data_IF_363916313511
#
_entry.id   IF_363916313511
#
_cell.length_a   1.000
_cell.length_b   1.000
_cell.length_c   1.000
_cell.angle_alpha   90.00
_cell.angle_beta   90.00
_cell.angle_gamma   90.00
#
_symmetry.space_group_name_H-M   'P 1'
#
loop_
_entity.id
_entity.type
_entity.pdbx_description
1 polymer ?
#
# COMPACT_ATOMS: atom_id res chain seq x y z
N UNK A 1 27.95 18.52 6.98
CA UNK A 1 26.97 19.21 8.54
C UNK A 1 25.91 17.58 8.55
N UNK A 2 26.56 17.58 9.58
CA UNK A 2 25.12 16.04 10.23
C UNK A 2 24.41 17.12 10.79
N UNK A 3 22.62 17.77 10.46
CA UNK A 3 22.07 18.67 11.31
C UNK A 3 20.56 17.35 11.36
N UNK A 4 20.95 16.95 13.21
CA UNK A 4 19.80 16.86 13.65
C UNK A 4 18.84 18.21 13.97
N UNK A 5 17.91 17.85 13.54
CA UNK A 5 17.04 19.17 13.63
C UNK A 5 15.72 18.09 14.06
N UNK A 6 15.50 19.01 15.69
CA UNK A 6 14.30 18.49 16.35
C UNK A 6 13.22 19.20 16.65
N UNK A 7 12.29 19.28 15.64
CA UNK A 7 11.21 20.91 15.77
C UNK A 7 9.85 19.90 16.56
N UNK A 8 9.13 20.99 17.25
CA UNK A 8 7.99 20.30 18.15
C UNK A 8 7.09 21.78 17.59
N UNK A 9 5.37 21.74 17.12
CA UNK A 9 4.88 23.11 16.21
C UNK A 9 4.79 22.71 14.95
N UNK A 10 3.93 24.48 14.37
CA UNK A 10 3.87 24.64 13.44
C UNK A 10 5.29 24.81 12.39
N UNK A 11 5.49 24.23 11.61
CA UNK A 11 7.02 24.68 11.56
C UNK A 11 7.10 24.25 9.30
N UNK A 12 7.41 24.53 8.69
CA UNK A 12 7.96 24.61 7.38
C UNK A 12 9.26 24.68 6.99
N UNK A 13 10.01 23.26 6.71
CA UNK A 13 11.16 23.06 6.38
C UNK A 13 10.89 22.69 5.02
N UNK A 14 12.55 22.95 4.49
CA UNK A 14 13.15 22.89 3.26
C UNK A 14 14.62 22.48 3.29
N UNK A 15 15.36 21.19 3.12
CA UNK A 15 16.78 20.79 3.28
C UNK A 15 16.86 19.89 2.64
N UNK A 16 18.21 20.10 2.42
CA UNK A 16 19.22 19.59 1.12
C UNK A 16 19.32 18.15 1.39
N UNK A 17 20.00 17.76 2.69
CA UNK A 17 20.31 16.94 3.48
C UNK A 17 20.24 16.52 4.67
N UNK A 18 20.04 15.88 5.07
CA UNK A 18 19.68 15.78 6.63
C UNK A 18 19.93 13.94 7.02
N UNK A 19 21.13 14.31 8.05
CA UNK A 19 20.91 12.34 8.53
C UNK A 19 20.25 12.37 9.52
N UNK A 20 19.59 12.64 10.49
CA UNK A 20 18.18 12.25 11.23
C UNK A 20 17.39 13.72 11.38
N UNK A 21 16.08 13.44 10.90
CA UNK A 21 15.26 14.42 11.00
C UNK A 21 14.01 13.95 11.95
N UNK A 22 13.47 14.70 12.97
CA UNK A 22 12.36 14.10 13.84
C UNK A 22 11.62 15.58 14.17
N UNK A 23 10.40 15.69 13.60
CA UNK A 23 9.00 16.46 14.02
C UNK A 23 8.01 15.95 14.49
N UNK A 24 7.45 16.87 15.85
CA UNK A 24 6.08 16.96 16.40
C UNK A 24 5.13 17.69 16.07
N UNK A 25 3.62 17.19 16.05
CA UNK A 25 2.76 18.73 15.46
C UNK A 25 2.56 18.76 14.06
N UNK A 26 2.27 19.56 13.65
CA UNK A 26 1.66 20.32 12.38
C UNK A 26 2.71 20.34 11.39
N UNK A 27 3.31 20.01 10.21
CA UNK A 27 4.13 20.44 9.68
C UNK A 27 4.40 19.86 7.96
N UNK A 28 5.21 21.22 7.57
CA UNK A 28 5.50 20.31 5.71
C UNK A 28 7.00 20.39 5.28
N UNK A 29 7.36 19.58 4.99
CA UNK A 29 8.73 18.92 4.36
C UNK A 29 8.99 18.56 3.25
N UNK A 30 10.02 19.49 2.76
CA UNK A 30 10.44 19.29 1.10
C UNK A 30 11.76 18.85 1.81
N UNK A 31 12.45 17.45 1.20
CA UNK A 31 13.77 17.30 1.87
C UNK A 31 13.98 16.83 0.11
N UNK A 32 15.42 17.16 0.06
CA UNK A 32 16.07 16.24 -1.47
C UNK A 32 16.70 14.82 -0.87
N UNK A 33 17.52 14.81 0.47
CA UNK A 33 18.36 13.46 0.89
C UNK A 33 17.66 13.38 2.29
N UNK A 34 17.16 12.52 2.85
CA UNK A 34 17.29 12.25 4.46
C UNK A 34 17.73 10.36 4.65
N UNK A 35 18.91 10.15 5.71
CA UNK A 35 18.83 8.89 5.78
C UNK A 35 17.90 8.23 6.77
N UNK A 36 17.43 9.10 7.74
CA UNK A 36 16.38 8.76 8.92
C UNK A 36 15.36 10.07 8.84
N UNK A 37 14.14 10.01 8.96
CA UNK A 37 12.91 10.72 8.91
C UNK A 37 11.67 10.59 9.86
N UNK A 38 11.91 10.82 11.05
CA UNK A 38 10.66 10.70 11.89
C UNK A 38 9.69 11.73 12.37
N UNK A 39 8.18 11.22 12.56
CA UNK A 39 7.19 12.20 12.01
C UNK A 39 6.06 11.96 12.91
N UNK A 40 5.63 12.70 14.01
CA UNK A 40 3.97 12.64 14.39
C UNK A 40 3.49 13.92 14.74
N UNK A 41 1.73 13.23 14.00
CA UNK A 41 1.22 14.57 14.15
C UNK A 41 0.51 14.72 12.46
N UNK A 42 0.55 15.90 12.36
CA UNK A 42 -0.46 16.08 10.93
C UNK A 42 0.78 16.91 10.09
N UNK A 43 1.14 16.00 8.66
CA UNK A 43 2.53 16.30 8.26
C UNK A 43 2.22 16.52 6.71
N UNK A 44 2.80 16.96 6.10
CA UNK A 44 3.13 17.10 4.13
C UNK A 44 4.55 17.06 3.86
N UNK A 45 4.71 15.70 2.81
CA UNK A 45 5.84 15.66 2.49
C UNK A 45 6.04 15.42 1.26
N UNK A 46 7.22 15.94 0.73
CA UNK A 46 7.58 15.87 -0.20
C UNK A 46 9.09 15.27 -0.11
N UNK A 47 9.91 13.87 -0.26
CA UNK A 47 10.75 13.73 -0.71
C UNK A 47 11.35 13.00 -2.09
N UNK A 48 12.58 13.11 -2.15
CA UNK A 48 12.96 13.15 -3.06
C UNK A 48 13.99 11.61 -2.87
N UNK A 49 14.85 11.38 -1.78
CA UNK A 49 15.52 10.10 -1.83
C UNK A 49 15.66 9.81 0.19
N UNK A 50 14.97 9.05 0.38
CA UNK A 50 15.02 8.92 1.83
C UNK A 50 15.14 7.16 2.19
N UNK A 51 16.06 7.10 3.22
CA UNK A 51 16.30 5.44 3.43
C UNK A 51 15.36 4.53 4.54
N UNK A 52 15.19 5.25 5.14
CA UNK A 52 14.07 5.08 6.48
C UNK A 52 13.09 6.27 7.05
N UNK A 53 11.70 6.59 6.67
CA UNK A 53 10.93 7.16 6.91
C UNK A 53 9.71 6.65 8.07
N UNK A 54 9.81 6.97 8.96
CA UNK A 54 8.43 6.70 9.58
C UNK A 54 7.59 7.99 10.08
N UNK A 55 6.16 7.24 9.98
CA UNK A 55 4.93 8.36 10.24
C UNK A 55 3.85 7.95 11.18
N UNK A 56 3.69 9.00 11.94
CA UNK A 56 2.36 8.12 12.71
C UNK A 56 1.73 9.77 12.41
N UNK A 57 0.23 9.39 13.06
CA UNK A 57 -0.99 10.88 12.76
C UNK A 57 -1.69 10.67 11.52
N UNK A 58 -1.89 11.67 10.84
CA UNK A 58 -2.24 12.50 9.38
C UNK A 58 -1.61 12.97 8.81
N UNK A 59 -0.89 12.20 7.60
CA UNK A 59 0.03 12.95 6.36
C UNK A 59 -0.26 12.35 5.40
N UNK A 60 0.29 13.34 4.17
CA UNK A 60 0.61 13.12 2.85
C UNK A 60 1.83 13.17 2.28
N UNK A 61 2.47 11.95 1.58
CA UNK A 61 3.56 12.09 1.14
C UNK A 61 3.43 11.71 -0.36
N UNK A 62 4.74 12.35 -1.17
CA UNK A 62 4.85 12.44 -2.30
C UNK A 62 6.66 12.22 -2.17
N UNK A 63 7.27 10.65 -2.37
CA UNK A 63 8.29 9.85 -2.02
C UNK A 63 8.08 9.02 -4.02
N UNK A 64 9.54 9.54 -4.26
CA UNK A 64 10.28 9.19 -5.23
C UNK A 64 10.92 8.27 -5.12
N UNK A 65 11.97 8.07 -4.26
CA UNK A 65 12.50 6.71 -3.95
C UNK A 65 12.81 6.88 -2.16
N UNK A 66 11.97 5.50 -1.79
CA UNK A 66 12.32 5.36 -0.32
C UNK A 66 12.72 3.92 0.11
N UNK A 67 13.59 3.26 0.82
CA UNK A 67 13.78 1.98 1.31
C UNK A 67 12.97 1.43 2.04
N UNK A 68 12.74 1.97 2.86
CA UNK A 68 11.64 1.64 4.54
C UNK A 68 11.08 2.59 4.56
N UNK A 69 9.48 2.12 4.55
CA UNK A 69 8.40 3.44 4.44
C UNK A 69 7.64 2.72 5.64
N UNK A 70 7.53 3.05 7.09
CA UNK A 70 6.38 2.73 7.77
C UNK A 70 5.36 4.04 8.32
N UNK A 71 4.04 3.65 7.83
CA UNK A 71 2.87 4.24 8.41
C UNK A 71 2.18 4.40 9.43
N UNK A 72 1.49 5.46 10.53
CA UNK A 72 0.19 4.44 11.50
C UNK A 72 -1.21 5.88 10.96
N UNK A 73 -1.80 5.74 10.81
CA UNK A 73 -3.22 5.94 11.18
C UNK A 73 -3.97 6.95 9.66
N UNK A 74 -3.64 7.95 9.39
CA UNK A 74 -4.61 8.30 8.21
C UNK A 74 -3.75 8.99 7.10
N UNK A 75 -3.49 8.39 6.13
CA UNK A 75 -2.24 8.46 5.26
C UNK A 75 -2.82 8.36 3.59
N UNK A 76 -2.19 9.49 2.86
CA UNK A 76 -1.99 9.49 1.48
C UNK A 76 -1.00 9.02 0.94
N UNK A 77 -0.43 8.34 0.10
CA UNK A 77 0.95 8.13 -0.35
C UNK A 77 0.47 8.35 -1.72
N UNK A 78 1.77 8.51 -2.74
CA UNK A 78 2.23 8.63 -4.09
C UNK A 78 3.63 8.47 -3.76
N UNK A 79 4.01 7.41 -4.22
CA UNK A 79 5.22 6.61 -4.02
C UNK A 79 5.93 5.81 -5.59
N UNK A 80 6.89 6.17 -6.25
CA UNK A 80 7.39 5.90 -7.40
C UNK A 80 7.77 4.75 -7.14
N UNK A 81 9.39 4.66 -6.53
CA UNK A 81 9.82 3.46 -5.72
C UNK A 81 9.68 3.29 -4.60
N UNK A 82 9.57 2.07 -3.78
CA UNK A 82 9.71 1.82 -2.26
C UNK A 82 10.24 0.28 -2.01
N UNK A 83 10.98 0.05 -1.58
CA UNK A 83 11.22 -1.47 -1.23
C UNK A 83 10.91 -1.58 -0.36
N UNK A 84 10.31 -1.47 0.90
CA UNK A 84 9.47 -2.28 1.73
C UNK A 84 8.42 -1.20 1.97
N UNK A 85 7.81 -1.30 2.35
CA UNK A 85 5.97 -0.01 2.48
C UNK A 85 5.40 -0.85 3.54
N UNK A 86 5.40 -0.22 4.54
CA UNK A 86 4.16 -1.04 5.71
C UNK A 86 3.11 0.13 6.68
N UNK A 87 2.07 0.24 6.05
CA UNK A 87 1.15 0.60 6.77
C UNK A 87 -0.42 0.64 7.34
N UNK A 88 -0.34 1.12 8.44
CA UNK A 88 -1.57 0.43 9.51
C UNK A 88 -2.58 2.09 9.84
N UNK A 89 -4.27 1.45 9.55
CA UNK A 89 -4.83 2.51 9.83
C UNK A 89 -5.65 2.51 8.40
N UNK A 90 -5.65 3.68 8.21
CA UNK A 90 -6.55 4.32 6.88
C UNK A 90 -6.20 5.26 5.71
N UNK A 91 -5.85 4.49 5.25
CA UNK A 91 -4.63 4.68 3.79
C UNK A 91 -5.06 4.57 2.45
N UNK A 92 -4.53 5.82 1.34
CA UNK A 92 -4.56 5.75 0.18
C UNK A 92 -3.20 5.44 -0.72
N UNK A 93 -3.23 4.60 -1.42
CA UNK A 93 -1.68 4.19 -2.35
C UNK A 93 -1.75 4.50 -3.52
N UNK A 94 -0.73 5.12 -4.00
CA UNK A 94 -0.42 5.20 -5.32
C UNK A 94 0.84 4.68 -5.74
N UNK A 95 1.03 3.52 -5.96
CA UNK A 95 2.44 3.23 -6.30
C UNK A 95 3.01 3.10 -7.96
N UNK A 96 4.16 3.09 -7.86
CA UNK A 96 4.52 2.76 -9.54
C UNK A 96 5.44 1.41 -9.26
N UNK A 97 6.43 1.37 -8.38
CA UNK A 97 7.22 0.22 -8.22
C UNK A 97 7.45 -0.10 -6.43
N UNK A 98 7.27 -1.45 -6.07
CA UNK A 98 6.95 -1.57 -4.70
C UNK A 98 7.46 -3.89 -5.04
N UNK A 99 8.64 -3.39 -4.37
CA UNK A 99 9.17 -4.69 -4.26
C UNK A 99 8.25 -5.65 -2.47
N UNK A 100 7.89 -5.17 -1.76
CA UNK A 100 7.22 -5.62 -0.63
C UNK A 100 6.32 -4.39 0.38
N UNK A 101 4.88 -4.35 -0.39
CA UNK A 101 4.08 -3.39 0.60
C UNK A 101 3.30 -4.66 1.58
N UNK A 102 2.85 -4.08 3.10
CA UNK A 102 1.87 -5.10 3.44
C UNK A 102 1.14 -3.46 4.15
N UNK A 103 -0.30 -3.60 4.34
CA UNK A 103 -0.88 -2.80 4.86
C UNK A 103 -2.41 -3.41 5.96
N UNK A 104 -2.77 -2.54 6.52
CA UNK A 104 -3.67 -3.12 7.65
C UNK A 104 -4.64 -1.80 7.97
N UNK A 105 -5.95 -2.45 7.84
CA UNK A 105 -7.44 -1.65 8.49
C UNK A 105 -7.63 -1.25 6.96
N UNK A 106 -8.50 -0.09 6.97
CA UNK A 106 -9.15 0.51 5.38
C UNK A 106 -8.37 0.89 4.98
N UNK A 107 -7.91 0.52 3.30
CA UNK A 107 -7.12 1.02 2.11
C UNK A 107 -7.29 0.83 0.92
N UNK A 108 -7.20 1.73 0.04
CA UNK A 108 -7.04 1.74 -1.07
C UNK A 108 -6.25 2.19 -2.25
N UNK A 109 -5.85 1.14 -2.77
CA UNK A 109 -4.25 1.02 -4.02
C UNK A 109 -4.92 0.72 -4.98
N UNK A 110 -3.18 1.23 -5.79
CA UNK A 110 -3.24 1.86 -7.37
C UNK A 110 -2.09 1.75 -7.59
N UNK A 111 -1.52 0.15 -7.82
CA UNK A 111 -0.06 -0.42 -7.85
C UNK A 111 0.06 -0.55 -9.49
N UNK A 112 0.85 -0.32 -10.03
CA UNK A 112 1.58 -0.39 -11.09
C UNK A 112 2.39 -2.21 -11.09
N UNK A 113 3.50 -1.84 -10.31
CA UNK A 113 4.04 -3.27 -10.31
C UNK A 113 4.21 -3.07 -9.00
N UNK A 114 4.04 -4.73 -8.38
CA UNK A 114 4.14 -4.65 -7.10
C UNK A 114 4.93 -6.49 -6.81
N UNK A 115 5.96 -6.45 -6.22
CA UNK A 115 6.22 -8.61 -6.02
C UNK A 115 5.74 -8.83 -5.06
N UNK A 116 5.27 -8.47 -4.00
CA UNK A 116 4.90 -8.66 -2.62
C UNK A 116 3.98 -8.08 -2.23
N UNK A 117 2.68 -8.21 -2.25
CA UNK A 117 1.60 -7.54 -1.50
C UNK A 117 0.75 -7.91 -1.01
N UNK A 118 0.64 -7.24 1.02
CA UNK A 118 -0.13 -8.32 1.57
C UNK A 118 -1.02 -7.08 2.22
N UNK A 119 -2.31 -7.16 2.30
CA UNK A 119 -3.10 -6.43 3.09
C UNK A 119 -4.47 -7.20 3.77
N UNK A 120 -4.89 -6.84 4.96
CA UNK A 120 -5.71 -7.13 6.23
C UNK A 120 -7.00 -5.90 6.15
N UNK A 121 -7.86 -6.14 5.93
CA UNK A 121 -9.22 -5.60 6.42
C UNK A 121 -9.58 -5.57 5.66
N UNK A 122 -10.46 -3.92 5.43
CA UNK A 122 -11.55 -3.66 4.05
C UNK A 122 -10.21 -3.06 2.89
N UNK A 123 -10.11 -3.30 1.77
CA UNK A 123 -9.08 -3.08 0.91
C UNK A 123 -10.05 -2.79 -0.48
N UNK A 124 -9.69 -1.88 -1.63
CA UNK A 124 -10.03 -2.06 -2.65
C UNK A 124 -8.49 -1.81 -3.51
N UNK A 125 -8.36 -2.78 -4.39
CA UNK A 125 -7.22 -3.02 -5.42
C UNK A 125 -7.28 -2.81 -6.72
N UNK A 126 -6.66 -2.00 -7.49
CA UNK A 126 -6.36 -1.91 -8.84
C UNK A 126 -4.84 -2.10 -8.91
N UNK A 127 -4.74 -3.27 -9.39
CA UNK A 127 -2.92 -3.56 -9.91
C UNK A 127 -2.96 -4.62 -11.12
N UNK A 128 -2.07 -3.59 -11.85
CA UNK A 128 -1.54 -3.82 -13.06
C UNK A 128 -0.57 -5.22 -13.31
N UNK A 129 0.40 -5.16 -12.27
CA UNK A 129 1.15 -6.56 -12.10
C UNK A 129 1.49 -6.52 -10.73
N UNK A 130 1.43 -8.07 -10.43
CA UNK A 130 1.82 -8.12 -8.95
C UNK A 130 2.29 -9.67 -9.19
N UNK A 131 3.23 -10.09 -8.35
CA UNK A 131 3.90 -11.54 -8.57
C UNK A 131 2.99 -12.03 -7.59
N UNK A 132 2.72 -11.29 -5.77
CA UNK A 132 2.02 -12.73 -5.40
C UNK A 132 1.22 -11.42 -4.13
N UNK A 133 0.23 -11.46 -4.64
CA UNK A 133 -1.09 -10.31 -3.58
C UNK A 133 -1.87 -12.16 -2.97
N UNK A 134 -1.69 -11.02 -1.68
CA UNK A 134 -2.50 -11.99 -0.46
C UNK A 134 -3.67 -10.99 0.22
N UNK A 135 -5.04 -11.16 0.47
CA UNK A 135 -5.57 -10.02 1.34
C UNK A 135 -6.09 -11.16 2.08
N UNK A 136 -6.59 -10.37 3.13
CA UNK A 136 -7.37 -10.71 4.07
C UNK A 136 -8.76 -9.96 4.31
N UNK A 137 -9.98 -10.84 4.71
CA UNK A 137 -10.94 -9.65 4.76
C UNK A 137 -12.09 -9.31 3.80
N UNK A 138 -12.16 -8.06 3.85
CA UNK A 138 -13.30 -7.47 2.80
C UNK A 138 -12.65 -7.02 1.78
N UNK A 139 -12.59 -7.38 0.26
CA UNK A 139 -11.75 -7.27 -0.74
C UNK A 139 -12.27 -7.14 -2.09
N UNK A 140 -12.09 -6.01 -2.55
CA UNK A 140 -12.38 -5.49 -4.29
C UNK A 140 -11.13 -5.61 -4.83
N UNK A 141 -11.05 -6.46 -5.94
CA UNK A 141 -9.95 -6.38 -7.23
C UNK A 141 -10.35 -5.78 -8.33
N UNK A 142 -9.79 -5.04 -8.95
CA UNK A 142 -9.25 -5.10 -10.59
C UNK A 142 -7.93 -5.27 -10.92
N UNK A 143 -7.77 -6.45 -11.27
CA UNK A 143 -6.42 -6.89 -11.56
C UNK A 143 -5.86 -7.26 -13.13
N UNK A 144 -4.82 -6.88 -13.76
CA UNK A 144 -4.50 -7.00 -15.06
C UNK A 144 -4.02 -8.64 -14.93
N UNK A 145 -2.71 -8.35 -14.26
CA UNK A 145 -1.72 -9.34 -14.66
C UNK A 145 -1.06 -9.92 -13.21
N UNK A 146 -1.75 -11.10 -12.33
CA UNK A 146 -0.83 -11.57 -11.02
C UNK A 146 -0.91 -13.21 -11.22
N UNK A 147 0.55 -13.37 -10.49
CA UNK A 147 1.00 -15.04 -10.83
C UNK A 147 0.56 -15.43 -9.59
N UNK A 148 0.27 -15.08 -8.61
CA UNK A 148 -0.46 -15.70 -7.45
C UNK A 148 -1.25 -14.48 -6.55
N UNK A 149 -2.51 -14.86 -6.96
CA UNK A 149 -3.57 -14.89 -5.38
C UNK A 149 -4.38 -15.32 -5.02
N UNK A 150 -4.03 -14.87 -3.74
CA UNK A 150 -4.91 -15.87 -2.34
C UNK A 150 -5.59 -14.58 -1.63
N UNK A 151 -7.02 -14.77 -1.77
CA UNK A 151 -7.97 -14.13 -0.93
C UNK A 151 -9.02 -14.90 -0.09
N UNK A 152 -8.89 -14.39 1.42
CA UNK A 152 -9.94 -15.08 2.02
C UNK A 152 -11.01 -13.81 3.32
N UNK A 153 -11.99 -14.43 2.82
CA UNK A 153 -13.16 -13.30 3.07
C UNK A 153 -13.71 -12.94 1.72
N UNK A 154 -14.56 -11.96 2.07
CA UNK A 154 -15.48 -11.46 1.10
C UNK A 154 -14.90 -10.82 0.10
N UNK A 155 -15.00 -11.35 -1.23
CA UNK A 155 -13.93 -10.63 -1.76
C UNK A 155 -14.76 -10.62 -3.63
N UNK A 156 -14.51 -9.51 -4.67
CA UNK A 156 -14.94 -9.20 -5.56
C UNK A 156 -13.84 -9.15 -6.59
N UNK A 157 -14.52 -9.75 -7.66
CA UNK A 157 -12.84 -9.63 -8.68
C UNK A 157 -13.56 -9.28 -9.59
N UNK A 158 -12.45 -8.59 -10.39
CA UNK A 158 -12.08 -8.58 -12.14
C UNK A 158 -10.76 -8.44 -12.38
N UNK A 159 -10.48 -9.76 -13.35
CA UNK A 159 -9.32 -10.60 -13.58
C UNK A 159 -9.02 -10.75 -14.75
N UNK A 160 -7.94 -10.13 -15.85
CA UNK A 160 -7.57 -10.71 -17.00
C UNK A 160 -6.40 -11.76 -17.36
N UNK A 161 -5.67 -11.75 -16.43
CA UNK A 161 -4.89 -13.28 -16.46
C UNK A 161 -4.27 -13.45 -15.22
N UNK A 162 -4.47 -14.13 -14.91
CA UNK A 162 -3.50 -15.44 -13.63
C UNK A 162 -2.58 -16.74 -13.97
N UNK A 163 -2.21 -16.68 -12.98
CA UNK A 163 -1.53 -17.96 -13.13
C UNK A 163 -1.92 -19.17 -12.06
N UNK A 164 -2.26 -19.01 -10.95
CA UNK A 164 -2.75 -19.55 -9.32
C UNK A 164 -3.78 -18.76 -8.84
N UNK A 165 -4.80 -18.74 -8.66
CA UNK A 165 -5.73 -18.45 -7.54
C UNK A 165 -5.96 -19.43 -6.42
N UNK A 166 -6.31 -19.14 -5.31
CA UNK A 166 -6.88 -19.55 -3.83
C UNK A 166 -7.57 -18.37 -3.57
N UNK A 167 -9.20 -18.50 -3.40
CA UNK A 167 -10.29 -18.34 -2.64
C UNK A 167 -10.75 -18.91 -1.70
N UNK A 168 -10.83 -18.30 -0.62
CA UNK A 168 -11.70 -18.91 0.55
C UNK A 168 -13.17 -18.02 0.70
N UNK A 169 -13.96 -19.09 0.81
CA UNK A 169 -15.55 -17.79 1.13
C UNK A 169 -15.99 -17.25 -0.19
N UNK A 170 -17.36 -16.65 0.38
CA UNK A 170 -18.05 -15.95 -0.68
C UNK A 170 -17.57 -15.27 -1.32
N UNK A 171 -17.24 -15.84 -3.30
CA UNK A 171 -16.43 -14.85 -4.00
C UNK A 171 -17.38 -14.65 -5.21
N UNK A 172 -17.53 -13.45 -5.88
CA UNK A 172 -18.07 -13.19 -6.85
C UNK A 172 -17.36 -12.92 -7.95
N UNK A 173 -17.45 -13.55 -8.88
CA UNK A 173 -15.88 -13.48 -10.41
C UNK A 173 -17.05 -12.96 -11.41
N UNK A 174 -16.84 -12.36 -12.10
CA UNK A 174 -16.53 -11.81 -13.82
C UNK A 174 -15.27 -12.33 -14.46
N UNK A 175 -14.92 -13.54 -14.63
CA UNK A 175 -13.58 -13.66 -15.67
C UNK A 175 -13.79 -13.62 -16.84
N UNK A 176 -12.76 -13.21 -17.57
CA UNK A 176 -12.58 -13.91 -18.90
C UNK A 176 -11.21 -14.79 -18.96
N UNK A 177 -11.24 -16.04 -18.86
CA UNK A 177 -9.84 -16.38 -18.97
C UNK A 177 -9.14 -16.82 -20.07
N UNK A 178 -7.85 -16.49 -20.44
CA UNK A 178 -6.87 -17.31 -21.35
C UNK A 178 -5.76 -17.30 -20.81
N UNK A 179 -5.45 -18.94 -19.85
CA UNK A 179 -4.64 -18.78 -19.88
C UNK A 179 -4.41 -20.64 -18.71
N UNK A 180 -3.55 -21.51 -19.25
CA UNK A 180 -3.73 -22.79 -18.53
C UNK A 180 -3.06 -22.65 -16.78
N UNK A 181 -4.08 -22.83 -15.89
CA UNK A 181 -3.62 -23.35 -14.58
C UNK A 181 -5.32 -23.94 -14.15
N UNK A 182 -4.92 -24.90 -13.35
CA UNK A 182 -5.78 -24.95 -12.25
C UNK A 182 -6.66 -23.72 -11.17
N UNK A 183 -8.09 -24.12 -11.37
CA UNK A 183 -8.77 -23.76 -10.25
C UNK A 183 -9.03 -23.91 -9.69
N UNK A 184 -8.96 -23.90 -8.42
CA UNK A 184 -9.54 -25.08 -7.27
C UNK A 184 -10.29 -23.84 -6.71
N UNK A 185 -11.85 -24.01 -7.23
CA UNK A 185 -13.13 -23.43 -6.51
C UNK A 185 -13.43 -24.21 -5.62
N UNK A 186 -13.38 -23.77 -3.91
CA UNK A 186 -14.17 -24.40 -3.12
C UNK A 186 -15.42 -23.24 -2.88
N UNK A 187 -16.36 -24.52 -3.55
CA UNK A 187 -17.79 -23.67 -3.64
C UNK A 187 -18.76 -24.39 -2.99
N UNK A 188 -18.83 -23.05 -1.91
CA UNK A 188 -20.47 -23.19 -0.93
C UNK A 188 -21.91 -22.40 -1.51
N UNK A 189 -22.75 -23.29 -1.89
CA UNK A 189 -23.77 -23.14 -2.96
C UNK A 189 -24.14 -22.04 -1.68
N UNK A 190 -24.90 -20.99 -3.12
CA UNK A 190 -25.63 -19.97 -2.97
C UNK A 190 -26.91 -20.60 -2.96
N UNK A 191 -28.28 -20.90 -1.94
CA UNK A 191 -29.77 -20.85 -1.90
C UNK A 191 -29.95 -19.34 -2.33
N UNK A 192 -31.22 -19.24 -3.35
CA UNK A 192 -31.62 -18.02 -3.90
C UNK A 192 -33.06 -18.68 -3.55
N UNK A 193 -33.55 -18.02 -3.01
CA UNK A 193 -35.16 -18.29 -2.27
C UNK A 193 -35.61 -17.56 -4.16
N UNK A 194 -36.24 -18.43 -4.66
CA UNK A 194 -37.43 -18.23 -5.49
C UNK A 194 -38.82 -17.28 -4.77
N UNK A 195 -38.79 -16.07 -5.80
CA UNK A 195 -40.49 -16.07 -5.23
C UNK A 195 -40.36 -15.55 -6.63
#
# INVERSE_FOLDING_TARGET
>A
MVTENNCIDRSAFILKQCNIHTAAGRSVFILKQCNIHTTDGRSVFILKQCNIHTAAGRSAFILKQCNIHTAAGRSVFILKQCNIHTAAGRSVFILKQCNIHTAAGRSVFILKQCNIHTAAGRSVFILKQCNNCTAAGRSAFILKQCNIHTAAGRSVFTLKYNNTQKLANASIEQSSQYGFGETIIMSVNQHYPRV
#
